data_IF_955068479048
#
_entry.id   IF_955068479048
#
_cell.length_a   1.000
_cell.length_b   1.000
_cell.length_c   1.000
_cell.angle_alpha   90.00
_cell.angle_beta   90.00
_cell.angle_gamma   90.00
#
_symmetry.space_group_name_H-M   'P 1'
#
loop_
_entity.id
_entity.type
_entity.pdbx_description
1 polymer ?
#
# COMPACT_ATOMS: atom_id res chain seq x y z
N UNK A 1 -2.66 19.04 6.46
CA UNK A 1 -4.14 18.58 6.45
C UNK A 1 -5.12 19.35 5.35
N UNK A 2 -5.20 20.13 4.78
CA UNK A 2 -5.32 21.01 3.76
C UNK A 2 -5.50 20.01 2.57
N UNK A 3 -4.78 19.47 2.12
CA UNK A 3 -3.95 18.31 1.65
C UNK A 3 -4.42 17.08 1.45
N UNK A 4 -4.29 16.41 2.72
CA UNK A 4 -4.93 15.20 3.34
C UNK A 4 -6.44 15.04 3.25
N UNK A 5 -6.92 15.94 3.96
CA UNK A 5 -7.93 15.97 4.26
C UNK A 5 -9.21 16.18 3.00
N UNK A 6 -8.94 17.46 2.67
CA UNK A 6 -9.94 18.25 1.72
C UNK A 6 -9.30 17.70 -0.02
N UNK A 7 -7.73 17.51 -0.25
CA UNK A 7 -7.65 16.90 -1.00
C UNK A 7 -6.95 18.46 -2.25
N UNK A 8 -6.89 19.45 -1.44
CA UNK A 8 -6.68 20.73 -2.03
C UNK A 8 -5.29 20.58 -2.04
N UNK A 9 -4.89 21.30 -3.45
CA UNK A 9 -3.61 21.35 -4.24
C UNK A 9 -3.07 22.49 -3.59
N UNK A 10 -1.48 22.41 -3.55
CA UNK A 10 -1.05 23.30 -3.12
C UNK A 10 -1.11 24.93 -3.69
N UNK A 11 -1.08 25.11 -4.90
CA UNK A 11 -1.61 26.23 -5.84
C UNK A 11 -3.32 26.70 -5.42
N UNK A 12 -4.40 25.81 -5.28
CA UNK A 12 -5.42 25.87 -4.67
C UNK A 12 -5.59 27.10 -3.07
N UNK A 13 -4.85 26.10 -2.39
CA UNK A 13 -4.30 26.73 -0.50
C UNK A 13 -3.62 28.06 -1.07
N UNK A 14 -2.87 28.03 -1.51
CA UNK A 14 -1.96 29.48 -2.10
C UNK A 14 -2.55 30.40 -2.35
N UNK A 15 -3.69 30.30 -3.26
CA UNK A 15 -4.77 31.24 -4.01
C UNK A 15 -6.10 31.96 -2.82
N UNK A 16 -5.96 30.85 -1.87
CA UNK A 16 -6.80 30.89 -0.57
C UNK A 16 -5.87 31.92 0.46
N UNK A 17 -4.86 31.81 0.45
CA UNK A 17 -4.02 33.16 1.68
C UNK A 17 -4.06 34.09 0.60
N UNK A 18 -3.82 34.00 -0.83
CA UNK A 18 -4.10 35.89 -1.36
C UNK A 18 -5.09 36.18 -0.97
N UNK A 19 -5.90 35.53 -1.32
CA UNK A 19 -7.82 36.26 -1.31
C UNK A 19 -8.28 36.67 0.29
N UNK A 20 -7.19 35.85 1.37
CA UNK A 20 -7.51 35.87 2.75
C UNK A 20 -6.69 37.17 3.39
N UNK A 21 -5.73 37.26 2.66
CA UNK A 21 -4.62 38.49 3.00
C UNK A 21 -5.22 39.68 2.22
N UNK A 22 -5.46 39.48 1.10
CA UNK A 22 -5.95 40.84 0.39
C UNK A 22 -7.30 40.18 -0.46
N UNK A 23 -8.49 40.65 0.28
CA UNK A 23 -9.89 40.21 -0.81
C UNK A 23 -10.02 40.78 -1.78
N UNK A 24 -10.10 42.54 -2.04
CA UNK A 24 -10.26 42.90 -3.16
C UNK A 24 -9.31 42.93 -4.70
N UNK A 25 -8.03 42.50 -3.95
CA UNK A 25 -7.01 42.37 -5.07
C UNK A 25 -6.08 41.83 -4.91
N UNK A 26 -6.80 40.15 -4.62
CA UNK A 26 -5.68 39.11 -4.36
C UNK A 26 -4.15 38.91 -5.42
N UNK A 27 -4.72 39.63 -6.62
CA UNK A 27 -3.22 39.71 -7.50
C UNK A 27 -2.40 40.84 -6.89
N UNK A 28 -2.28 41.68 -6.08
CA UNK A 28 -1.17 42.55 -5.72
C UNK A 28 -0.41 41.53 -4.84
N UNK A 29 -0.89 40.80 -3.61
CA UNK A 29 -0.16 39.81 -3.04
C UNK A 29 1.18 39.38 -3.96
N UNK A 30 2.52 39.67 -3.11
CA UNK A 30 3.78 39.60 -3.56
C UNK A 30 3.67 37.40 -3.77
N UNK A 31 4.32 37.75 -5.17
CA UNK A 31 4.38 36.08 -5.51
C UNK A 31 5.26 35.34 -4.62
N UNK A 32 4.95 34.24 -3.95
CA UNK A 32 5.71 33.55 -2.83
C UNK A 32 5.52 31.86 -2.98
N UNK A 33 4.32 31.57 -4.16
CA UNK A 33 4.26 29.86 -4.47
C UNK A 33 5.92 29.00 -4.61
N UNK A 34 6.70 29.31 -4.73
CA UNK A 34 7.59 28.73 -4.79
C UNK A 34 8.36 28.59 -3.55
N UNK A 35 8.40 29.51 -2.64
CA UNK A 35 8.73 29.72 -1.20
C UNK A 35 7.87 28.58 -0.53
N UNK A 36 6.66 28.55 -0.49
CA UNK A 36 5.37 27.80 -0.17
C UNK A 36 5.90 26.36 -0.76
N UNK A 37 6.22 26.14 -1.57
CA UNK A 37 5.86 24.80 -2.09
C UNK A 37 7.28 23.95 -1.38
N UNK A 38 8.16 24.78 -1.29
CA UNK A 38 9.39 24.26 -0.46
C UNK A 38 9.47 23.76 0.42
N UNK A 39 8.92 24.68 1.52
CA UNK A 39 8.34 24.98 2.81
C UNK A 39 7.84 23.94 3.09
N UNK A 40 6.73 23.93 2.56
CA UNK A 40 5.62 22.60 3.17
C UNK A 40 5.63 21.18 2.19
N UNK A 41 6.87 21.02 1.70
CA UNK A 41 7.64 19.83 1.14
C UNK A 41 8.61 19.44 2.68
N UNK A 42 9.59 20.03 3.05
CA UNK A 42 10.70 20.46 4.05
C UNK A 42 9.96 19.82 5.16
N UNK A 43 8.62 20.66 5.59
CA UNK A 43 7.74 20.76 6.71
C UNK A 43 6.90 19.28 6.84
N UNK A 44 6.49 18.40 5.87
CA UNK A 44 5.93 17.24 5.63
C UNK A 44 6.88 16.38 5.71
N UNK A 45 8.45 16.03 5.45
CA UNK A 45 9.40 15.76 5.79
C UNK A 45 9.94 15.31 7.45
N UNK A 46 10.17 16.90 7.66
CA UNK A 46 10.44 16.97 9.14
C UNK A 46 9.14 16.56 10.37
N UNK A 47 7.53 16.64 9.83
CA UNK A 47 6.44 16.07 10.34
C UNK A 47 6.69 14.21 10.38
N UNK A 48 7.08 13.75 8.92
CA UNK A 48 6.90 12.02 9.22
C UNK A 48 8.65 12.19 10.00
N UNK A 49 9.76 12.76 9.82
CA UNK A 49 10.83 12.45 10.78
C UNK A 49 10.18 11.85 12.17
N UNK A 50 9.65 13.21 12.49
CA UNK A 50 8.99 13.32 14.35
C UNK A 50 8.27 12.16 14.25
N UNK A 51 7.21 12.01 13.31
CA UNK A 51 6.65 11.07 14.06
C UNK A 51 6.96 9.66 13.93
N UNK A 52 8.11 9.10 12.86
CA UNK A 52 8.98 8.16 12.72
C UNK A 52 9.87 7.63 14.15
N UNK A 53 9.78 8.58 15.25
CA UNK A 53 10.22 9.12 16.41
C UNK A 53 11.74 9.26 16.02
N UNK A 54 12.61 9.73 15.19
CA UNK A 54 13.20 10.13 14.97
C UNK A 54 13.95 11.45 15.44
N UNK A 55 15.06 10.98 16.27
CA UNK A 55 15.62 12.65 17.06
C UNK A 55 16.99 12.83 15.99
N UNK A 56 17.39 13.62 16.58
CA UNK A 56 19.26 14.04 16.55
C UNK A 56 20.09 13.45 17.18
N UNK A 57 19.94 12.05 16.36
CA UNK A 57 21.39 11.53 16.86
C UNK A 57 22.18 11.76 15.64
N UNK A 58 22.95 12.90 16.17
CA UNK A 58 24.85 12.61 15.55
C UNK A 58 24.97 11.69 15.23
N UNK A 59 24.72 11.64 13.23
CA UNK A 59 25.74 9.80 13.25
C UNK A 59 27.07 10.55 12.75
N UNK A 60 28.28 9.58 12.95
CA UNK A 60 29.87 9.91 12.99
C UNK A 60 29.85 10.56 12.10
N UNK A 61 29.32 10.80 10.95
CA UNK A 61 29.03 11.52 9.36
C UNK A 61 28.84 12.91 9.07
N UNK A 62 28.22 13.21 10.32
CA UNK A 62 28.01 14.53 10.20
C UNK A 62 26.23 15.00 9.59
N UNK A 63 25.92 13.83 9.42
CA UNK A 63 24.07 13.53 8.83
C UNK A 63 23.36 14.25 9.85
N UNK A 64 22.67 15.07 10.89
CA UNK A 64 21.47 15.42 11.41
C UNK A 64 20.64 14.57 12.03
N UNK A 65 20.24 13.82 10.70
CA UNK A 65 18.71 13.28 11.00
C UNK A 65 19.00 11.23 10.61
N UNK A 66 20.69 11.15 10.29
CA UNK A 66 20.95 9.44 10.49
C UNK A 66 20.26 8.89 8.82
N UNK A 67 20.84 8.04 8.56
CA UNK A 67 20.30 7.08 7.23
C UNK A 67 18.87 6.38 7.55
N UNK A 68 17.61 7.04 7.06
CA UNK A 68 16.29 6.36 7.36
C UNK A 68 16.80 4.76 6.23
N UNK A 69 15.97 4.00 6.99
CA UNK A 69 16.14 2.77 6.50
C UNK A 69 14.87 2.34 5.58
N UNK A 70 14.54 1.41 4.93
CA UNK A 70 13.77 1.30 3.79
C UNK A 70 12.46 0.96 4.61
N UNK A 71 11.29 1.69 4.29
CA UNK A 71 9.95 1.54 5.05
C UNK A 71 9.74 1.43 6.26
N UNK A 72 10.73 2.29 7.09
CA UNK A 72 10.62 2.89 8.30
C UNK A 72 9.44 3.28 8.38
N UNK A 73 9.66 4.96 7.85
CA UNK A 73 8.27 5.45 8.13
C UNK A 73 7.02 5.10 8.04
N UNK A 74 6.65 3.77 7.58
CA UNK A 74 5.59 3.56 6.86
C UNK A 74 4.73 3.04 8.09
N UNK A 75 3.73 3.31 8.21
CA UNK A 75 2.61 2.87 9.47
C UNK A 75 2.00 1.42 8.88
N UNK A 76 2.06 1.36 9.25
CA UNK A 76 1.32 -0.59 9.13
C UNK A 76 0.21 -0.82 10.50
N UNK A 77 -1.07 -1.92 9.72
CA UNK A 77 -2.27 -2.41 10.47
C UNK A 77 -1.93 -2.47 11.97
N UNK A 78 -1.96 -2.07 12.73
CA UNK A 78 -2.21 -2.41 14.10
C UNK A 78 -2.59 -3.46 14.77
N UNK A 79 -3.82 -4.29 13.76
CA UNK A 79 -4.96 -5.25 14.19
C UNK A 79 -4.05 -6.56 13.49
N UNK A 80 -3.14 -6.21 12.77
CA UNK A 80 -2.15 -7.49 12.25
C UNK A 80 -2.03 -8.23 12.73
N UNK A 81 -1.43 -9.81 12.97
CA UNK A 81 -1.21 -10.30 13.68
C UNK A 81 0.46 -10.08 13.64
N UNK A 82 1.40 -9.36 14.48
CA UNK A 82 2.03 -9.37 14.62
C UNK A 82 3.36 -9.67 16.22
N UNK A 83 3.91 -10.89 15.58
CA UNK A 83 4.89 -11.34 16.78
C UNK A 83 5.82 -10.45 17.58
N UNK A 84 5.76 -10.21 18.70
CA UNK A 84 6.55 -8.92 19.69
C UNK A 84 5.56 -8.26 20.06
N UNK A 85 4.62 -7.56 18.91
CA UNK A 85 3.70 -6.64 18.90
C UNK A 85 2.86 -6.86 19.36
N UNK A 86 1.68 -7.51 19.32
CA UNK A 86 0.46 -7.80 19.29
C UNK A 86 -0.27 -9.26 19.73
N UNK A 87 0.86 -10.33 19.24
CA UNK A 87 0.65 -11.80 19.49
C UNK A 87 1.01 -12.09 20.64
N UNK A 88 0.51 -13.17 21.62
CA UNK A 88 1.04 -13.92 23.17
C UNK A 88 2.32 -14.07 22.24
N UNK A 89 3.42 -14.57 23.49
CA UNK A 89 4.61 -14.98 23.06
C UNK A 89 4.60 -16.48 22.81
N UNK A 90 3.61 -16.90 23.10
CA UNK A 90 3.19 -18.76 22.63
C UNK A 90 2.68 -18.85 21.90
N UNK A 91 2.24 -17.78 21.05
CA UNK A 91 1.50 -17.86 19.66
C UNK A 91 1.57 -18.73 18.76
N UNK A 92 2.60 -19.82 19.08
CA UNK A 92 3.15 -21.27 17.82
C UNK A 92 2.62 -22.02 18.28
N UNK A 93 2.41 -22.02 20.00
CA UNK A 93 1.68 -23.22 20.44
C UNK A 93 0.44 -23.43 20.44
N UNK A 94 -0.88 -22.54 20.00
CA UNK A 94 -1.59 -22.00 20.02
C UNK A 94 -2.53 -23.47 19.37
N UNK A 95 -3.34 -23.91 19.73
CA UNK A 95 -3.90 -24.90 19.03
C UNK A 95 -4.56 -24.39 17.95
N UNK A 96 -4.86 -22.83 17.97
CA UNK A 96 -5.97 -21.98 17.04
C UNK A 96 -4.67 -20.90 16.30
N UNK A 97 -3.39 -21.26 16.21
CA UNK A 97 -2.50 -20.89 15.70
C UNK A 97 -2.68 -20.57 13.67
N UNK A 98 -4.16 -20.66 13.15
CA UNK A 98 -4.74 -20.50 12.16
C UNK A 98 -4.93 -19.34 12.63
N UNK A 99 -6.03 -18.63 13.82
CA UNK A 99 -6.27 -17.03 13.60
C UNK A 99 -5.48 -15.69 13.11
N UNK A 100 -4.26 -16.23 13.55
CA UNK A 100 -2.78 -15.59 13.44
C UNK A 100 -1.90 -15.77 11.92
N UNK A 101 -3.05 -16.24 10.79
CA UNK A 101 -2.18 -16.23 9.38
C UNK A 101 -2.18 -14.72 8.98
N UNK A 102 -1.07 -14.77 8.01
CA UNK A 102 -1.57 -13.42 6.96
C UNK A 102 -2.33 -13.13 6.26
N UNK A 103 -2.47 -12.12 5.91
CA UNK A 103 -3.44 -12.17 4.68
C UNK A 103 -3.17 -10.71 4.18
N UNK A 104 -2.55 -10.82 3.10
CA UNK A 104 -2.30 -9.82 1.58
C UNK A 104 -3.07 -9.26 0.75
N UNK A 105 -3.50 -8.49 0.23
CA UNK A 105 -4.19 -8.28 -1.34
C UNK A 105 -3.28 -7.46 -1.82
N UNK A 106 -2.83 -7.78 -3.51
CA UNK A 106 -2.39 -7.33 -4.44
C UNK A 106 -3.50 -6.70 -5.30
N UNK A 107 -3.24 -5.71 -6.13
CA UNK A 107 -3.91 -5.07 -6.86
C UNK A 107 -3.34 -3.41 -7.46
N UNK A 108 -3.97 -3.40 -8.49
CA UNK A 108 -3.06 -2.38 -9.64
C UNK A 108 -3.96 -1.03 -9.82
N UNK A 109 -3.51 0.03 -10.05
CA UNK A 109 -4.13 1.57 -9.92
C UNK A 109 -3.85 2.20 -11.29
N UNK A 110 -4.30 2.01 -12.61
CA UNK A 110 -4.01 2.83 -13.77
C UNK A 110 -4.49 4.05 -14.08
N UNK A 111 -5.24 4.77 -12.73
CA UNK A 111 -5.33 6.25 -12.93
C UNK A 111 -4.58 7.13 -11.54
N UNK A 112 -3.27 6.32 -11.57
CA UNK A 112 -2.09 6.80 -11.13
C UNK A 112 -1.60 6.99 -12.05
N UNK A 113 -1.91 6.99 -13.27
CA UNK A 113 -0.26 7.73 -14.39
C UNK A 113 0.40 8.53 -13.72
N UNK A 114 1.29 8.91 -14.58
CA UNK A 114 2.43 10.06 -14.57
C UNK A 114 2.72 10.30 -16.23
N UNK A 115 2.42 11.99 -16.28
CA UNK A 115 3.39 12.37 -17.71
C UNK A 115 4.58 12.77 -17.49
N UNK A 116 5.25 12.10 -18.32
CA UNK A 116 7.03 12.83 -18.75
C UNK A 116 7.22 13.77 -18.64
N UNK A 117 7.90 14.21 -17.95
CA UNK A 117 8.29 15.85 -17.75
C UNK A 117 9.49 16.40 -18.56
N UNK A 118 9.35 17.48 -19.44
CA UNK A 118 10.32 17.94 -20.32
C UNK A 118 11.60 18.05 -19.66
N UNK A 119 11.81 18.67 -17.69
CA UNK A 119 12.67 18.92 -17.32
C UNK A 119 13.54 17.44 -16.54
N UNK A 120 13.44 16.87 -17.25
CA UNK A 120 13.38 15.08 -16.13
C UNK A 120 14.00 15.08 -15.10
N UNK A 121 14.80 14.08 -14.37
CA UNK A 121 14.65 13.88 -13.18
C UNK A 121 15.79 14.59 -12.02
N UNK A 122 15.32 15.97 -12.20
CA UNK A 122 16.63 16.95 -11.48
C UNK A 122 15.69 17.50 -10.36
N UNK A 123 15.36 17.10 -9.70
CA UNK A 123 14.01 17.09 -7.97
C UNK A 123 15.04 16.21 -7.37
N UNK A 124 15.17 16.95 -6.09
CA UNK A 124 16.01 16.03 -4.73
C UNK A 124 15.26 15.24 -4.31
N UNK A 125 15.19 14.13 -4.16
CA UNK A 125 14.57 12.69 -3.26
C UNK A 125 14.86 13.68 -1.78
N UNK A 126 13.49 13.44 -1.05
CA UNK A 126 14.31 13.68 0.42
C UNK A 126 14.20 12.33 1.43
N UNK A 127 13.41 11.47 1.25
CA UNK A 127 13.22 10.49 1.83
C UNK A 127 13.03 9.37 0.75
N UNK A 128 13.57 8.77 -0.23
CA UNK A 128 14.08 7.23 -1.35
C UNK A 128 13.83 6.40 -0.51
N UNK A 129 12.57 5.18 -0.70
CA UNK A 129 12.37 4.04 -0.26
C UNK A 129 11.86 3.85 1.41
N UNK A 130 11.83 5.20 2.07
CA UNK A 130 11.19 5.32 3.58
C UNK A 130 10.74 4.99 4.17
N UNK A 131 9.49 4.68 3.23
CA UNK A 131 7.91 4.64 3.44
C UNK A 131 7.13 3.80 3.16
N UNK A 132 6.00 3.78 1.95
CA UNK A 132 5.46 2.91 0.94
C UNK A 132 6.33 2.70 -0.60
N UNK A 133 6.35 3.74 -0.89
CA UNK A 133 7.20 3.55 -2.56
C UNK A 133 8.74 2.78 -1.83
N UNK A 134 9.29 2.24 -2.98
CA UNK A 134 10.71 1.85 -2.71
C UNK A 134 11.83 2.86 -3.49
N UNK A 135 12.79 2.59 -2.92
CA UNK A 135 14.13 3.58 -3.64
C UNK A 135 14.11 2.80 -4.89
N UNK A 136 14.17 3.71 -5.84
CA UNK A 136 13.92 3.52 -7.51
C UNK A 136 15.25 2.85 -7.59
N UNK A 137 16.34 3.15 -7.14
CA UNK A 137 17.30 2.07 -8.25
C UNK A 137 17.42 0.55 -7.95
N UNK A 138 16.74 0.14 -6.46
CA UNK A 138 16.64 -1.14 -6.04
C UNK A 138 15.66 -1.63 -6.63
N UNK A 139 14.01 -0.99 -6.92
CA UNK A 139 13.27 -1.11 -7.65
C UNK A 139 13.59 -1.68 -9.26
N UNK A 140 13.95 -0.70 -9.79
CA UNK A 140 14.87 -0.60 -11.17
C UNK A 140 16.06 -2.03 -11.30
N UNK A 141 16.88 -2.48 -10.66
CA UNK A 141 17.71 -3.58 -10.60
C UNK A 141 17.00 -4.77 -10.78
N UNK A 142 16.14 -4.96 -9.61
CA UNK A 142 15.30 -5.95 -9.39
C UNK A 142 13.93 -5.93 -10.49
N UNK A 143 13.91 -4.79 -11.31
CA UNK A 143 12.75 -5.02 -12.45
C UNK A 143 13.89 -5.50 -13.79
N UNK A 144 15.21 -5.51 -13.79
CA UNK A 144 15.95 -5.64 -14.76
C UNK A 144 16.07 -7.34 -14.35
N UNK A 145 16.11 -7.90 -13.47
CA UNK A 145 17.11 -9.15 -13.09
C UNK A 145 15.91 -10.14 -12.99
N UNK A 146 14.73 -10.06 -12.74
CA UNK A 146 13.19 -10.43 -12.67
C UNK A 146 12.83 -11.15 -13.78
N UNK A 147 12.86 -12.28 -14.10
CA UNK A 147 12.00 -13.30 -14.73
C UNK A 147 10.82 -12.97 -15.29
N UNK A 148 10.41 -12.33 -16.77
CA UNK A 148 8.86 -12.14 -17.07
C UNK A 148 8.27 -13.45 -17.97
N UNK A 149 7.57 -14.35 -17.34
CA UNK A 149 7.12 -15.50 -17.62
C UNK A 149 6.06 -15.11 -17.89
N UNK A 150 5.52 -14.80 -19.21
CA UNK A 150 3.52 -14.84 -20.04
C UNK A 150 3.71 -16.16 -19.17
N UNK A 151 2.36 -16.31 -18.31
CA UNK A 151 1.81 -17.85 -17.92
C UNK A 151 0.46 -17.49 -19.25
N UNK A 152 0.28 -18.59 -19.87
CA UNK A 152 -0.84 -19.39 -20.81
C UNK A 152 -1.84 -19.02 -19.80
N UNK A 153 -2.72 -18.40 -19.86
CA UNK A 153 -4.49 -18.56 -19.14
C UNK A 153 -4.85 -19.71 -19.02
N UNK A 154 -4.95 -19.54 -17.38
CA UNK A 154 -5.44 -21.27 -17.08
C UNK A 154 -6.83 -21.24 -17.21
N UNK A 155 -7.06 -20.18 -16.89
CA UNK A 155 -8.98 -19.56 -16.94
C UNK A 155 -9.31 -19.07 -18.71
N UNK A 156 -9.60 -19.35 -19.59
CA UNK A 156 -10.15 -18.85 -20.92
C UNK A 156 -10.65 -18.03 -20.63
N UNK A 157 -10.84 -16.99 -19.26
CA UNK A 157 -11.74 -15.61 -19.51
C UNK A 157 -10.59 -14.87 -19.75
N UNK A 158 -9.84 -14.59 -20.69
CA UNK A 158 -8.75 -13.29 -21.00
C UNK A 158 -9.98 -12.03 -20.62
N UNK A 159 -9.50 -11.31 -19.58
CA UNK A 159 -9.78 -10.25 -19.22
C UNK A 159 -9.34 -9.06 -20.27
N UNK A 160 -9.85 -9.59 -21.96
CA UNK A 160 -8.99 -8.71 -22.84
C UNK A 160 -9.06 -7.42 -22.60
N UNK A 161 -10.16 -6.57 -21.66
CA UNK A 161 -9.88 -5.11 -21.50
C UNK A 161 -8.89 -4.51 -21.10
N UNK A 162 -8.26 -5.09 -20.60
CA UNK A 162 -6.56 -4.39 -19.69
C UNK A 162 -5.17 -4.75 -20.42
N UNK A 163 -5.29 -5.88 -21.82
CA UNK A 163 -4.06 -5.71 -22.31
C UNK A 163 -4.12 -5.25 -23.59
N UNK A 164 -5.29 -4.66 -24.00
CA UNK A 164 -5.61 -4.10 -25.56
C UNK A 164 -5.56 -2.01 -24.88
N UNK A 165 -5.75 -1.85 -23.88
CA UNK A 165 -5.95 -0.02 -23.70
C UNK A 165 -4.99 0.72 -22.47
N UNK A 166 -4.10 0.09 -22.26
CA UNK A 166 -3.06 0.18 -21.37
C UNK A 166 -1.89 0.35 -22.78
N UNK A 167 -2.19 0.44 -23.48
CA UNK A 167 -0.46 0.36 -25.30
C UNK A 167 -0.57 1.82 -25.12
N UNK A 168 0.62 2.22 -24.24
CA UNK A 168 1.74 3.27 -24.51
C UNK A 168 0.88 4.59 -24.69
N UNK A 169 0.41 5.47 -23.69
CA UNK A 169 0.50 6.86 -24.00
C UNK A 169 1.65 7.09 -24.53
N UNK A 170 2.36 7.47 -25.08
CA UNK A 170 3.70 7.79 -25.26
C UNK A 170 4.21 8.87 -24.54
N UNK A 171 3.28 9.92 -24.27
CA UNK A 171 3.90 10.35 -23.39
C UNK A 171 3.90 10.12 -22.26
N UNK A 172 3.05 9.19 -21.22
CA UNK A 172 3.60 8.55 -19.53
C UNK A 172 4.58 8.06 -19.68
N UNK A 173 5.67 8.19 -18.47
CA UNK A 173 6.75 7.54 -18.18
C UNK A 173 6.24 6.49 -16.97
N UNK A 174 4.92 6.71 -16.27
CA UNK A 174 4.02 5.52 -15.09
C UNK A 174 3.18 5.36 -15.84
N UNK A 175 2.48 4.54 -16.15
CA UNK A 175 1.06 4.22 -16.50
C UNK A 175 0.41 3.35 -15.40
N UNK A 176 0.84 3.39 -13.97
CA UNK A 176 0.02 3.25 -12.62
C UNK A 176 0.77 3.11 -11.75
N UNK A 177 -0.09 2.14 -10.44
CA UNK A 177 0.99 1.76 -9.86
C UNK A 177 0.48 0.80 -9.11
N UNK A 178 1.10 -0.17 -8.80
CA UNK A 178 0.50 -1.56 -7.75
C UNK A 178 0.60 -1.55 -6.51
N UNK A 179 -0.21 -2.00 -5.37
CA UNK A 179 0.27 -2.51 -4.32
C UNK A 179 -0.72 -3.71 -3.57
N UNK A 180 -0.37 -3.26 -2.23
CA UNK A 180 -0.72 -4.72 -1.30
C UNK A 180 -1.07 -3.88 0.25
N UNK A 181 -2.37 -4.50 0.55
CA UNK A 181 -2.96 -3.76 1.31
C UNK A 181 -3.17 -5.03 2.21
N UNK A 182 -3.34 -5.03 3.50
CA UNK A 182 -4.09 -6.13 4.26
C UNK A 182 -6.27 -5.78 4.32
N UNK A 183 -6.46 -6.76 3.25
CA UNK A 183 -7.97 -6.69 3.12
C UNK A 183 -8.36 -6.86 3.90
N UNK A 184 -8.17 -7.52 5.51
CA UNK A 184 -9.20 -6.93 7.12
C UNK A 184 -9.71 -6.03 6.97
N UNK A 185 -8.35 -5.19 7.51
CA UNK A 185 -8.18 -3.53 8.06
C UNK A 185 -8.16 -2.69 6.83
N UNK A 186 -8.51 -2.77 5.64
CA UNK A 186 -7.42 -2.12 4.21
C UNK A 186 -6.38 -0.88 4.52
N UNK A 187 -4.89 -0.98 5.77
CA UNK A 187 -4.22 -0.54 5.65
C UNK A 187 -2.98 -1.51 4.38
N UNK A 188 -2.37 -0.09 3.63
CA UNK A 188 -1.56 -0.77 2.79
C UNK A 188 -0.18 -1.44 4.03
N UNK A 189 0.68 -2.16 3.04
CA UNK A 189 1.49 -2.78 4.13
C UNK A 189 2.74 -1.62 3.23
N UNK A 190 4.02 -1.73 4.54
CA UNK A 190 5.03 -1.07 4.43
C UNK A 190 6.00 -1.58 3.04
N UNK A 191 6.50 -0.62 2.11
CA UNK A 191 7.39 -1.27 1.22
C UNK A 191 6.60 -1.59 0.23
N UNK A 192 5.48 -1.68 0.24
CA UNK A 192 4.35 -2.57 -0.96
C UNK A 192 3.58 -1.43 -1.79
N UNK A 193 4.03 -0.45 -2.36
CA UNK A 193 3.43 0.70 -3.34
C UNK A 193 4.82 0.37 -4.82
N UNK A 194 4.73 0.34 -5.46
CA UNK A 194 5.76 0.34 -6.68
C UNK A 194 5.05 1.09 -8.05
N UNK A 195 5.82 1.68 -8.97
CA UNK A 195 5.01 2.36 -10.11
C UNK A 195 5.04 0.91 -11.48
N UNK A 196 4.65 1.62 -12.02
CA UNK A 196 4.19 0.28 -13.46
C UNK A 196 4.66 1.49 -14.33
N UNK A 197 5.21 0.77 -15.11
CA UNK A 197 5.83 1.28 -16.38
C UNK A 197 5.81 1.27 -17.54
N UNK A 198 5.26 -0.46 -17.54
CA UNK A 198 5.01 -1.00 -18.80
C UNK A 198 3.62 -1.94 -18.21
N UNK A 199 2.91 -1.21 -17.77
CA UNK A 199 1.21 -2.10 -17.50
C UNK A 199 1.61 -3.00 -15.95
N UNK A 200 1.28 -3.67 -15.45
CA UNK A 200 1.05 -4.75 -14.37
C UNK A 200 1.54 -5.32 -15.16
N UNK A 201 2.92 -5.84 -14.65
CA UNK A 201 3.67 -7.15 -15.20
C UNK A 201 3.45 -7.91 -13.43
N UNK A 202 3.65 -9.47 -13.40
CA UNK A 202 3.87 -10.14 -12.24
C UNK A 202 4.75 -9.91 -11.38
N UNK A 203 6.09 -9.10 -12.29
CA UNK A 203 7.35 -9.10 -11.26
C UNK A 203 6.93 -7.59 -10.90
N UNK A 204 6.20 -6.76 -10.89
CA UNK A 204 5.83 -5.81 -10.14
C UNK A 204 4.75 -5.69 -9.00
N UNK A 205 4.25 -7.29 -8.80
CA UNK A 205 3.31 -7.81 -8.00
C UNK A 205 4.55 -8.44 -7.04
N UNK A 206 5.03 -9.50 -7.53
CA UNK A 206 6.39 -10.01 -6.89
C UNK A 206 7.57 -9.18 -6.23
N UNK A 207 7.79 -7.96 -6.40
CA UNK A 207 8.25 -7.03 -5.69
C UNK A 207 7.81 -6.75 -4.88
N UNK A 208 6.41 -5.73 -4.58
CA UNK A 208 5.66 -5.64 -3.56
C UNK A 208 5.11 -6.30 -2.61
N UNK A 209 5.23 -7.52 -2.93
CA UNK A 209 4.89 -8.60 -2.26
C UNK A 209 6.41 -9.00 -1.74
N UNK A 210 7.61 -9.01 -1.91
CA UNK A 210 8.92 -9.55 -1.29
C UNK A 210 9.12 -8.33 0.15
N UNK A 211 8.65 -7.11 -0.72
CA UNK A 211 8.90 -5.40 0.17
C UNK A 211 7.83 -6.27 1.75
N UNK A 212 6.51 -6.06 1.75
CA UNK A 212 4.87 -6.27 2.20
C UNK A 212 6.22 -7.49 3.43
N UNK A 213 6.39 -8.88 2.66
CA UNK A 213 6.79 -9.67 3.58
C UNK A 213 7.78 -9.09 4.42
N UNK A 214 8.88 -8.81 3.95
CA UNK A 214 9.79 -8.27 4.65
C UNK A 214 9.54 -7.22 5.80
N UNK A 215 8.77 -6.40 5.65
CA UNK A 215 8.77 -5.00 6.47
C UNK A 215 7.03 -4.75 7.05
N UNK A 216 6.26 -5.63 6.76
CA UNK A 216 5.19 -6.08 7.68
C UNK A 216 5.03 -7.17 8.89
N UNK A 217 6.30 -6.91 9.84
CA UNK A 217 6.91 -8.21 10.63
C UNK A 217 5.85 -9.25 10.97
N UNK A 218 6.12 -10.06 9.99
CA UNK A 218 5.87 -11.58 9.73
C UNK A 218 6.65 -12.35 9.91
N UNK A 219 6.11 -13.36 10.43
CA UNK A 219 6.61 -14.60 10.87
C UNK A 219 6.11 -15.83 10.06
N UNK A 220 7.19 -16.67 9.33
CA UNK A 220 6.73 -17.31 8.04
C UNK A 220 5.58 -18.56 8.82
N UNK A 221 5.44 -19.07 9.86
CA UNK A 221 5.06 -20.07 10.43
C UNK A 221 3.50 -19.63 10.50
N UNK A 222 3.59 -18.10 10.23
CA UNK A 222 1.96 -17.08 10.10
C UNK A 222 1.31 -17.99 9.03
N UNK A 223 1.91 -18.08 8.06
CA UNK A 223 1.92 -18.84 6.44
C UNK A 223 0.96 -17.12 5.64
N UNK A 224 0.50 -17.12 4.76
CA UNK A 224 -0.08 -16.95 3.88
C UNK A 224 -1.14 -16.92 3.38
N UNK A 225 -2.20 -16.36 3.07
CA UNK A 225 -3.14 -15.96 2.67
C UNK A 225 -2.93 -14.83 1.32
N UNK A 226 -2.61 -14.98 -0.29
CA UNK A 226 -2.28 -13.90 -1.00
C UNK A 226 -3.67 -14.11 -1.96
N UNK A 227 -4.32 -12.42 -1.70
CA UNK A 227 -5.18 -12.39 -2.67
C UNK A 227 -4.93 -11.68 -3.99
N UNK A 228 -5.20 -11.73 -5.47
CA UNK A 228 -4.84 -11.22 -6.04
C UNK A 228 -5.61 -11.72 -7.47
N UNK A 229 -6.84 -10.59 -8.01
CA UNK A 229 -7.48 -10.93 -9.41
C UNK A 229 -7.38 -11.87 -10.34
N UNK A 230 -5.72 -12.01 -10.87
CA UNK A 230 -5.41 -13.37 -11.81
C UNK A 230 -4.40 -14.23 -10.46
N UNK A 231 -4.61 -14.52 -9.32
CA UNK A 231 -4.15 -15.61 -8.50
C UNK A 231 -3.59 -16.57 -8.89
N UNK A 232 -5.15 -17.18 -9.95
CA UNK A 232 -5.11 -18.50 -10.90
C UNK A 232 -4.15 -18.86 -11.68
N UNK A 233 -3.49 -17.17 -12.35
CA UNK A 233 -2.43 -17.49 -13.28
C UNK A 233 -0.92 -17.19 -12.62
N UNK A 234 -1.08 -16.14 -11.63
CA UNK A 234 0.46 -15.58 -10.95
C UNK A 234 0.62 -17.28 -9.88
N UNK A 235 0.41 -17.50 -8.88
CA UNK A 235 0.41 -18.85 -8.64
C UNK A 235 1.35 -19.83 -9.63
N UNK A 236 1.07 -20.03 -10.70
CA UNK A 236 1.40 -21.49 -11.39
C UNK A 236 3.15 -21.62 -11.77
N UNK A 237 3.80 -20.00 -11.73
CA UNK A 237 5.30 -19.95 -11.39
C UNK A 237 5.54 -19.06 -10.61
N UNK A 238 5.15 -19.21 -9.50
CA UNK A 238 4.93 -18.23 -8.39
C UNK A 238 6.75 -18.65 -7.65
N UNK A 239 6.72 -19.91 -7.49
CA UNK A 239 7.80 -20.45 -6.75
C UNK A 239 9.24 -20.21 -7.59
N UNK A 240 8.93 -20.56 -8.66
CA UNK A 240 9.87 -20.38 -9.82
C UNK A 240 10.41 -18.61 -10.10
N UNK A 241 9.44 -17.83 -10.05
CA UNK A 241 9.89 -16.82 -10.17
C UNK A 241 10.74 -16.01 -8.53
N UNK A 242 10.05 -16.28 -7.08
CA UNK A 242 10.34 -15.97 -6.25
C UNK A 242 10.63 -16.51 -5.06
N UNK A 243 10.25 -17.98 -5.17
CA UNK A 243 10.16 -18.93 -4.01
C UNK A 243 12.08 -18.49 -3.66
N UNK A 244 13.17 -18.42 -4.57
CA UNK A 244 14.47 -18.60 -3.62
C UNK A 244 14.35 -17.74 -2.85
N UNK A 245 13.54 -16.26 -3.01
CA UNK A 245 13.46 -14.94 -2.31
C UNK A 245 12.45 -15.13 -1.21
N UNK A 246 11.58 -15.92 -1.03
CA UNK A 246 10.72 -15.96 0.21
C UNK A 246 11.16 -16.57 1.43
N UNK A 247 11.11 -16.28 2.38
CA UNK A 247 11.06 -16.74 3.49
C UNK A 247 11.14 -18.07 4.12
N UNK A 248 12.05 -19.05 4.59
CA UNK A 248 12.19 -20.00 4.16
C UNK A 248 10.76 -20.61 5.31
N UNK A 249 10.39 -21.69 5.13
CA UNK A 249 9.11 -22.03 5.52
C UNK A 249 7.71 -21.48 5.20
N UNK A 250 7.79 -20.11 4.44
CA UNK A 250 6.33 -19.81 4.19
C UNK A 250 5.35 -20.33 3.50
N UNK A 251 4.61 -20.95 4.06
CA UNK A 251 3.07 -21.80 3.17
C UNK A 251 2.32 -20.63 2.85
N UNK A 252 1.82 -20.90 1.28
CA UNK A 252 1.48 -19.99 0.75
C UNK A 252 0.08 -20.15 -0.22
N UNK A 253 -1.26 -19.72 0.56
CA UNK A 253 -2.11 -19.94 -0.61
C UNK A 253 -2.82 -18.99 -1.08
N UNK A 254 -3.51 -19.21 -2.17
CA UNK A 254 -3.95 -18.08 -3.08
C UNK A 254 -5.36 -17.88 -3.40
N UNK A 255 -6.04 -16.22 -2.85
CA UNK A 255 -7.11 -16.25 -3.41
C UNK A 255 -7.38 -15.28 -4.15
N UNK A 256 -8.36 -15.58 -4.99
CA UNK A 256 -9.18 -14.47 -5.89
C UNK A 256 -10.31 -13.31 -5.06
N UNK A 257 -10.30 -12.32 -5.20
CA UNK A 257 -11.30 -11.49 -4.87
C UNK A 257 -13.11 -11.99 -4.95
N UNK A 258 -13.42 -11.66 -3.52
CA UNK A 258 -15.10 -12.70 -4.19
C UNK A 258 -15.77 -11.99 -5.35
N UNK A 259 -16.02 -10.43 -5.66
CA UNK A 259 -16.38 -10.13 -6.49
C UNK A 259 -15.78 -10.77 -8.08
N UNK A 260 -14.57 -10.45 -8.19
CA UNK A 260 -13.57 -11.45 -9.29
C UNK A 260 -13.69 -12.26 -9.62
N UNK A 261 -13.49 -13.26 -8.30
CA UNK A 261 -13.58 -14.85 -8.85
C UNK A 261 -14.84 -15.37 -9.73
N UNK A 262 -16.06 -14.97 -9.65
CA UNK A 262 -17.26 -15.19 -10.55
C UNK A 262 -16.97 -15.14 -12.31
N UNK A 263 -16.06 -13.78 -11.97
CA UNK A 263 -15.23 -13.49 -13.81
C UNK A 263 -14.85 -14.47 -14.42
N UNK A 264 -14.12 -15.36 -13.59
CA UNK A 264 -13.08 -16.62 -13.93
C UNK A 264 -14.12 -17.68 -14.61
N UNK A 265 -13.24 -18.91 -14.88
CA UNK A 265 -13.91 -20.29 -15.26
C UNK A 265 -14.43 -20.55 -13.45
N UNK A 266 -15.06 -21.31 -13.42
CA UNK A 266 -16.04 -22.08 -12.34
C UNK A 266 -15.27 -23.07 -11.89
N UNK A 267 -13.83 -23.86 -12.45
CA UNK A 267 -13.04 -24.21 -11.57
C UNK A 267 -12.66 -23.26 -10.70
N UNK A 268 -12.37 -21.84 -11.03
CA UNK A 268 -11.08 -20.79 -10.25
C UNK A 268 -12.22 -20.60 -8.95
N UNK A 269 -13.91 -20.66 -9.10
CA UNK A 269 -14.33 -20.59 -7.61
C UNK A 269 -13.80 -21.70 -6.63
N UNK A 270 -14.31 -22.78 -7.09
CA UNK A 270 -13.81 -23.72 -6.05
C UNK A 270 -12.12 -23.60 -5.46
N UNK A 271 -11.16 -23.44 -6.78
CA UNK A 271 -9.78 -23.22 -6.30
C UNK A 271 -9.25 -22.58 -5.30
N UNK A 272 -9.56 -21.27 -5.81
CA UNK A 272 -9.63 -19.61 -5.16
C UNK A 272 -10.37 -18.75 -4.54
N UNK A 273 -11.60 -19.31 -4.87
CA UNK A 273 -12.28 -18.58 -3.66
C UNK A 273 -11.72 -18.55 -1.91
N UNK A 274 -12.26 -17.29 -1.49
CA UNK A 274 -11.63 -17.69 0.11
C UNK A 274 -12.79 -18.23 0.89
N UNK A 275 -13.65 -18.23 0.33
CA UNK A 275 -14.76 -19.44 1.02
C UNK A 275 -14.65 -21.19 1.30
N UNK A 276 -14.00 -21.44 0.19
CA UNK A 276 -13.57 -22.61 0.15
C UNK A 276 -11.72 -23.15 0.65
N UNK A 277 -11.27 -21.79 0.73
CA UNK A 277 -9.87 -22.40 1.63
C UNK A 277 -9.96 -22.01 3.02
N UNK A 278 -10.00 -22.90 4.14
CA UNK A 278 -9.77 -23.18 5.31
C UNK A 278 -8.98 -22.34 6.30
N UNK A 279 -9.18 -21.92 7.29
CA UNK A 279 -8.41 -21.53 8.11
C UNK A 279 -8.45 -19.95 8.09
N UNK A 280 -9.11 -19.41 6.78
CA UNK A 280 -8.61 -17.66 6.90
C UNK A 280 -10.41 -17.16 7.16
N UNK A 281 -11.50 -18.24 7.23
CA UNK A 281 -12.72 -17.25 7.40
C UNK A 281 -12.99 -16.38 6.09
N UNK A 282 -14.20 -15.58 6.25
CA UNK A 282 -14.60 -15.15 4.79
C UNK A 282 -13.90 -13.49 4.77
N UNK A 283 -13.11 -13.36 3.79
CA UNK A 283 -12.68 -12.14 3.60
C UNK A 283 -13.03 -11.81 1.89
N UNK A 284 -13.32 -10.76 2.01
CA UNK A 284 -14.23 -10.36 0.45
C UNK A 284 -13.05 -10.05 -0.70
N UNK A 285 -11.92 -9.59 -0.10
CA UNK A 285 -10.37 -9.26 -0.86
C UNK A 285 -10.86 -8.17 -2.34
N UNK A 286 -11.59 -6.92 -2.05
CA UNK A 286 -11.98 -6.14 -2.40
C UNK A 286 -11.53 -4.91 -2.42
N UNK A 287 -10.69 -4.83 -0.94
CA UNK A 287 -9.99 -3.42 -0.32
C UNK A 287 -9.57 -2.73 -1.08
N UNK A 288 -8.85 -3.20 -1.85
CA UNK A 288 -7.81 -1.91 -2.97
C UNK A 288 -8.47 -1.11 -3.37
N UNK A 289 -9.75 -1.72 -4.02
CA UNK A 289 -10.81 -0.85 -4.65
C UNK A 289 -11.27 0.36 -3.87
N UNK A 290 -11.29 0.28 -2.90
CA UNK A 290 -11.94 0.85 -1.74
C UNK A 290 -10.82 2.42 -1.54
N UNK A 291 -9.53 1.75 -1.60
CA UNK A 291 -8.11 2.75 -1.38
C UNK A 291 -8.32 3.37 -2.69
N UNK A 292 -8.24 3.02 -3.55
CA UNK A 292 -7.77 3.54 -4.74
C UNK A 292 -9.22 4.40 -5.10
N UNK A 293 -10.54 4.58 -5.07
CA UNK A 293 -11.35 5.49 -4.63
C UNK A 293 -11.01 6.94 -4.12
N UNK A 294 -10.07 6.76 -2.84
CA UNK A 294 -9.65 7.58 -1.72
C UNK A 294 -8.30 8.49 -2.62
N UNK A 295 -7.25 7.65 -3.14
CA UNK A 295 -6.12 8.10 -3.30
C UNK A 295 -6.27 8.80 -4.87
N UNK A 296 -7.12 8.16 -5.93
CA UNK A 296 -7.76 8.74 -7.40
C UNK A 296 -7.96 10.38 -7.13
N UNK A 297 -8.46 10.82 -5.79
CA UNK A 297 -8.67 12.39 -5.53
C UNK A 297 -7.69 13.48 -5.96
N UNK A 298 -6.27 12.84 -5.27
CA UNK A 298 -5.37 13.28 -5.76
C UNK A 298 -4.56 13.03 -6.96
N UNK A 299 -4.50 12.24 -7.47
CA UNK A 299 -3.96 11.53 -9.00
C UNK A 299 -3.76 12.62 -10.02
N UNK A 300 -5.08 13.27 -9.91
CA UNK A 300 -4.51 14.62 -10.88
C UNK A 300 -3.56 15.91 -10.35
N UNK A 301 -3.38 15.89 -9.60
CA UNK A 301 -1.87 17.03 -9.24
C UNK A 301 -0.73 16.19 -9.10
N UNK A 302 -1.02 14.99 -9.00
CA UNK A 302 0.60 13.85 -9.25
C UNK A 302 0.89 13.69 -10.10
N UNK A 303 0.02 13.62 -11.24
CA UNK A 303 0.04 13.49 -12.58
C UNK A 303 1.09 13.92 -13.56
N UNK A 304 1.38 15.26 -13.19
CA UNK A 304 2.06 16.42 -13.66
C UNK A 304 3.56 17.06 -12.72
N UNK A 305 3.51 16.15 -11.59
CA UNK A 305 4.58 16.67 -10.33
C UNK A 305 5.40 15.84 -10.95
N UNK A 306 6.96 16.41 -10.72
CA UNK A 306 8.50 15.94 -10.09
C UNK A 306 8.14 13.84 -9.74
N UNK A 307 8.68 12.92 -10.41
CA UNK A 307 8.90 12.29 -9.85
C UNK A 307 9.48 11.62 -8.17
N UNK A 308 10.09 12.76 -7.77
CA UNK A 308 10.18 13.06 -6.19
C UNK A 308 9.06 13.13 -5.49
N UNK A 309 8.44 14.38 -6.26
CA UNK A 309 6.84 15.14 -5.40
C UNK A 309 6.00 14.18 -5.42
N UNK A 310 5.69 13.10 -6.97
CA UNK A 310 4.80 12.30 -6.78
C UNK A 310 4.96 11.27 -5.74
N UNK A 311 6.30 10.24 -5.81
CA UNK A 311 6.47 9.53 -4.51
C UNK A 311 6.07 10.00 -3.28
N UNK A 312 6.21 11.48 -2.75
CA UNK A 312 6.52 11.99 -1.70
C UNK A 312 4.87 12.04 -1.49
N UNK A 313 3.98 12.64 -2.23
CA UNK A 313 2.50 12.70 -1.71
C UNK A 313 2.20 11.23 -1.89
N UNK A 314 2.60 10.20 -2.65
CA UNK A 314 1.71 9.13 -2.58
C UNK A 314 2.13 8.63 -0.92
N UNK A 315 3.13 8.32 -0.37
CA UNK A 315 3.89 7.96 0.58
C UNK A 315 2.65 8.89 2.12
N UNK A 316 2.51 10.22 1.34
CA UNK A 316 1.94 10.84 2.41
C UNK A 316 0.46 10.31 2.64
N UNK A 317 -0.53 10.51 1.40
CA UNK A 317 -1.75 10.30 1.25
C UNK A 317 -1.87 8.72 1.85
N UNK A 318 -0.87 7.49 1.42
CA UNK A 318 -1.17 6.53 2.07
C UNK A 318 -1.13 5.98 3.29
N UNK A 319 0.03 6.68 3.90
CA UNK A 319 0.52 7.06 5.75
C UNK A 319 -0.79 7.74 6.05
N UNK A 320 -1.41 8.28 5.42
CA UNK A 320 -2.30 9.09 5.81
C UNK A 320 -4.10 8.00 6.03
N UNK A 321 -4.45 7.49 4.91
CA UNK A 321 -5.08 6.12 4.98
C UNK A 321 -4.76 5.44 6.56
N UNK A 322 -3.74 4.86 6.26
CA UNK A 322 -3.46 3.69 7.49
C UNK A 322 -3.69 4.47 9.08
N UNK A 323 -3.35 5.65 9.18
CA UNK A 323 -3.19 6.09 10.36
C UNK A 323 -4.98 6.49 10.57
N UNK A 324 -6.00 6.92 9.86
CA UNK A 324 -7.32 7.25 10.05
C UNK A 324 -7.82 6.28 10.20
N UNK A 325 -7.17 4.69 9.71
CA UNK A 325 -7.69 3.34 10.20
C UNK A 325 -6.79 2.68 11.66
N UNK A 326 -6.06 3.20 11.74
CA UNK A 326 -5.63 2.71 12.99
C UNK A 326 -6.01 3.85 14.17
N UNK A 327 -6.59 5.28 14.28
CA UNK A 327 -7.17 5.97 14.67
C UNK A 327 -9.09 5.66 15.04
N UNK A 328 -9.79 4.77 14.20
CA UNK A 328 -10.75 4.30 13.98
C UNK A 328 -11.32 2.96 14.83
N UNK A 329 -10.09 2.01 14.75
CA UNK A 329 -9.86 1.11 15.09
C UNK A 329 -9.96 0.76 16.48
N UNK A 330 -9.21 1.58 16.96
CA UNK A 330 -9.05 2.33 18.52
C UNK A 330 -10.43 2.43 19.23
N UNK A 331 -11.04 3.37 18.46
CA UNK A 331 -12.08 4.35 18.91
C UNK A 331 -13.28 2.60 19.20
N UNK A 332 -13.53 1.77 18.24
CA UNK A 332 -14.31 0.67 18.30
C UNK A 332 -13.55 -0.37 19.65
N UNK A 333 -12.92 -0.42 19.98
CA UNK A 333 -12.42 -0.67 21.35
C UNK A 333 -12.52 -0.07 22.85
N UNK A 334 -12.62 1.24 22.70
CA UNK A 334 -13.18 1.84 23.47
C UNK A 334 -14.47 2.44 24.04
N UNK A 335 -14.78 2.12 22.39
CA UNK A 335 -17.17 2.56 22.59
C UNK A 335 -17.62 1.30 22.74
N UNK A 336 -17.54 0.09 23.24
CA UNK A 336 -17.75 -1.27 23.42
C UNK A 336 -17.80 -1.27 24.70
N UNK A 337 -18.76 -0.90 25.89
CA UNK A 337 -19.32 -1.00 26.77
C UNK A 337 -20.05 -2.37 26.25
N UNK A 338 -20.50 -2.50 25.68
CA UNK A 338 -21.48 -3.86 24.82
C UNK A 338 -21.18 -5.25 25.29
N UNK A 339 -19.97 -5.80 25.58
CA UNK A 339 -19.91 -7.00 25.85
C UNK A 339 -19.76 -7.72 27.15
N UNK A 340 -20.29 -7.10 28.06
CA UNK A 340 -20.59 -7.04 30.04
C UNK A 340 -22.07 -7.71 29.90
N UNK A 341 -22.65 -8.05 28.85
CA UNK A 341 -24.23 -8.23 28.75
C UNK A 341 -24.36 -9.85 28.20
N UNK A 342 -23.42 -10.58 27.96
CA UNK A 342 -23.72 -11.93 26.64
C UNK A 342 -23.42 -13.13 27.38
N UNK A 343 -22.01 -12.89 28.19
CA UNK A 343 -21.63 -13.69 29.33
C UNK A 343 -22.93 -14.48 30.49
N UNK A 344 -24.00 -13.63 30.70
CA UNK A 344 -24.65 -13.49 32.03
C UNK A 344 -25.85 -14.56 31.23
N UNK A 345 -26.23 -14.37 29.86
CA UNK A 345 -27.48 -15.51 29.45
C UNK A 345 -27.46 -16.55 29.46
N UNK A 346 -26.34 -17.41 28.91
CA UNK A 346 -26.10 -18.65 28.26
C UNK A 346 -26.05 -19.70 29.64
N UNK A 347 -25.71 -19.39 30.91
CA UNK A 347 -25.51 -20.49 32.06
C UNK A 347 -27.21 -20.39 32.93
N UNK A 348 -28.18 -20.22 32.52
CA UNK A 348 -29.33 -20.63 33.43
C UNK A 348 -30.10 -21.58 32.80
N UNK A 349 -29.75 -21.52 31.43
CA UNK A 349 -30.75 -22.55 30.57
C UNK A 349 -30.60 -23.74 30.25
N UNK A 350 -29.90 -24.75 31.36
CA UNK A 350 -29.43 -26.10 30.73
C UNK A 350 -29.65 -26.77 32.49
N UNK A 351 -31.22 -27.13 32.66
CA UNK A 351 -31.59 -28.23 33.37
C UNK A 351 -32.49 -28.77 32.91
#
# INVERSE_FOLDING_TARGET
>A
LANLECKTSAYQYYQLLRRKTEPLAPQVVVERYAELRCLSRCWRWLKKLKWGGRNKTRESDGNIIGKVRTAELALFCPCCPQPGVNLPDNWKEDENKWVYRRTLMADGNFKADHICQSTGDKDVWLSPGSSMLPHREEYTEFLQAAENIKTKVPCENSFRAIENTLLYAKTCDINGIVAIACPRHGCFAPGSVANLYRGEQQKNVDWVLLQSLKYSNMDPEQGLLFFYDIACQYSVHFQRRIGHRLPVGLDTDFAIGQFHVHGHKENCLFCFSSMFIPQYGVVIGEILESLWANLNAVTPVMRTATLAHQAEMLDDHICDSNHKKALNIGVIHFLCPMNKRIDSRFSQNAL
#
